data_IF_997885775074
#
_entry.id   IF_997885775074
#
_cell.length_a   1.000
_cell.length_b   1.000
_cell.length_c   1.000
_cell.angle_alpha   90.00
_cell.angle_beta   90.00
_cell.angle_gamma   90.00
#
_symmetry.space_group_name_H-M   'P 1'
#
loop_
_entity.id
_entity.type
_entity.pdbx_description
1 polymer ?
#
# COMPACT_ATOMS: atom_id res chain seq x y z
N UNK A 1 0.85 -6.54 -1.49
CA UNK A 1 2.27 -5.05 -2.24
C UNK A 1 3.08 -5.24 -0.78
N UNK A 2 4.17 -5.12 -1.37
CA UNK A 2 5.13 -4.78 0.10
C UNK A 2 5.51 -3.54 0.18
N UNK A 3 5.29 -3.30 1.52
CA UNK A 3 5.74 -2.42 2.37
C UNK A 3 6.35 -1.08 1.58
N UNK A 4 7.61 -1.49 1.01
CA UNK A 4 8.21 -0.69 0.50
C UNK A 4 8.02 0.34 -1.35
N UNK A 5 6.74 -0.34 -1.29
CA UNK A 5 5.88 0.28 -2.45
C UNK A 5 5.62 1.41 -2.60
N UNK A 6 6.13 2.33 -3.63
CA UNK A 6 5.86 3.71 -3.37
C UNK A 6 4.71 4.27 -3.71
N UNK A 7 4.03 5.33 -2.68
CA UNK A 7 2.63 5.82 -2.79
C UNK A 7 1.38 5.44 -3.72
N UNK A 8 0.74 4.85 -3.46
CA UNK A 8 -0.06 4.39 -4.68
C UNK A 8 -1.63 5.10 -4.83
N UNK A 9 -1.64 6.13 -6.31
CA UNK A 9 -2.26 7.52 -6.63
C UNK A 9 -3.60 6.24 -6.71
N UNK A 10 -4.96 6.79 -5.74
CA UNK A 10 -6.37 6.30 -5.46
C UNK A 10 -6.91 6.86 -6.81
N UNK A 11 -7.79 6.06 -7.37
CA UNK A 11 -8.36 6.77 -8.74
C UNK A 11 -9.68 6.09 -8.69
N UNK A 12 -11.16 6.79 -8.30
CA UNK A 12 -12.65 6.62 -7.61
C UNK A 12 -13.26 6.91 -8.86
N UNK A 13 -13.58 6.16 -9.68
CA UNK A 13 -14.89 6.53 -10.53
C UNK A 13 -16.27 6.13 -9.45
N UNK A 14 -16.88 7.41 -9.92
CA UNK A 14 -16.90 8.86 -10.85
C UNK A 14 -15.92 9.60 -10.00
N UNK A 15 -15.18 9.97 -10.83
CA UNK A 15 -14.42 11.11 -10.30
C UNK A 15 -14.96 12.62 -9.50
N UNK A 16 -13.97 12.93 -8.38
CA UNK A 16 -14.69 13.75 -7.72
C UNK A 16 -14.60 13.50 -6.23
N UNK A 17 -14.60 12.33 -6.05
CA UNK A 17 -14.87 11.41 -4.75
C UNK A 17 -13.59 11.49 -3.90
N UNK A 18 -14.16 11.20 -2.42
CA UNK A 18 -13.19 11.13 -1.50
C UNK A 18 -12.72 9.98 -1.08
N UNK A 19 -11.34 9.26 -0.62
CA UNK A 19 -10.63 8.53 -0.01
C UNK A 19 -10.58 8.56 1.06
N UNK A 20 -10.78 7.56 2.08
CA UNK A 20 -11.13 7.77 3.32
C UNK A 20 -9.90 6.70 3.77
N UNK A 21 -9.03 6.24 4.67
CA UNK A 21 -8.37 5.32 5.39
C UNK A 21 -7.24 5.18 6.05
N UNK A 22 -6.63 4.39 6.66
CA UNK A 22 -5.63 4.17 6.80
C UNK A 22 -4.18 4.66 6.06
N UNK A 23 -3.43 5.49 6.05
CA UNK A 23 -2.48 6.00 5.04
C UNK A 23 -2.83 6.74 3.78
N UNK A 24 -4.32 7.26 4.13
CA UNK A 24 -4.99 7.93 2.63
C UNK A 24 -4.24 9.68 3.25
N UNK A 25 -3.79 9.98 2.25
CA UNK A 25 -3.85 11.64 2.50
C UNK A 25 -3.85 12.21 0.89
N UNK A 26 -5.19 12.63 0.65
CA UNK A 26 -5.76 12.89 -0.48
C UNK A 26 -6.15 11.98 -1.00
N UNK A 27 -5.78 11.71 -2.48
CA UNK A 27 -5.73 10.72 -3.27
C UNK A 27 -4.27 9.83 -3.66
N UNK A 28 -3.48 9.94 -2.12
CA UNK A 28 -2.58 9.45 -2.25
C UNK A 28 -2.55 8.08 -1.24
N UNK A 29 -2.28 6.44 -1.02
CA UNK A 29 -2.07 5.56 -0.34
C UNK A 29 -0.82 5.82 0.05
N UNK A 30 -0.73 5.54 1.26
CA UNK A 30 0.76 5.21 1.55
C UNK A 30 0.89 3.30 2.21
N UNK A 31 1.32 2.71 2.00
CA UNK A 31 1.17 1.51 2.13
C UNK A 31 1.69 1.38 3.82
N UNK A 32 0.91 0.93 4.70
CA UNK A 32 1.49 0.61 6.56
C UNK A 32 1.66 -0.87 6.20
N UNK A 33 2.15 -1.68 6.52
CA UNK A 33 2.13 -3.58 7.25
C UNK A 33 0.88 -3.68 7.31
N UNK A 34 0.22 -5.01 7.22
CA UNK A 34 -0.96 -5.42 7.25
C UNK A 34 -2.13 -5.30 6.69
N UNK A 35 -3.13 -5.34 6.77
CA UNK A 35 -4.40 -5.61 6.26
C UNK A 35 -4.81 -3.57 6.37
N UNK A 36 -5.00 -3.10 5.31
CA UNK A 36 -5.63 -1.73 5.15
C UNK A 36 -7.08 -1.48 4.84
N UNK A 37 -7.43 -0.81 4.86
CA UNK A 37 -9.42 -0.85 4.43
C UNK A 37 -9.29 0.21 4.39
N UNK A 38 -9.80 0.87 2.55
CA UNK A 38 -9.92 2.00 2.03
C UNK A 38 -11.32 1.95 1.86
N UNK A 39 -11.72 3.30 1.61
CA UNK A 39 -12.71 3.37 1.12
C UNK A 39 -13.36 4.88 0.54
N UNK A 40 -13.30 4.99 -0.82
CA UNK A 40 -14.23 5.82 -1.71
C UNK A 40 -15.58 6.07 -1.36
N UNK A 41 -16.12 7.65 -1.27
CA UNK A 41 -17.23 8.29 -0.82
C UNK A 41 -17.60 9.10 -2.02
N UNK A 42 -17.99 9.11 -2.72
CA UNK A 42 -18.42 10.01 -3.65
C UNK A 42 -20.23 10.41 -3.17
N UNK A 43 -20.31 11.50 -3.55
CA UNK A 43 -21.74 12.68 -3.77
C UNK A 43 -21.89 13.01 -5.05
N UNK A 44 -22.62 12.59 -5.52
CA UNK A 44 -23.24 13.49 -6.87
C UNK A 44 -24.28 15.08 -6.28
N UNK A 45 -24.46 15.36 -7.33
CA UNK A 45 -24.96 16.95 -7.95
C UNK A 45 -26.07 17.12 -7.51
N UNK A 46 -27.37 15.61 -7.32
CA UNK A 46 -28.43 15.59 -7.02
C UNK A 46 -28.68 14.71 -5.81
N UNK A 47 -27.27 15.02 -5.15
CA UNK A 47 -27.29 14.70 -3.59
C UNK A 47 -27.48 12.83 -3.63
N UNK A 48 -26.92 11.90 -4.53
CA UNK A 48 -26.69 11.18 -4.06
C UNK A 48 -25.58 10.77 -3.85
N UNK A 49 -25.52 9.65 -2.84
CA UNK A 49 -23.96 9.38 -2.25
C UNK A 49 -23.90 7.50 -2.60
N UNK A 50 -22.91 7.58 -2.80
CA UNK A 50 -22.13 6.00 -2.96
C UNK A 50 -20.74 6.66 -2.76
N UNK A 51 -20.56 4.77 -2.02
CA UNK A 51 -19.40 4.43 -1.15
C UNK A 51 -19.38 2.99 -1.77
N UNK A 52 -17.22 2.83 -1.54
CA UNK A 52 -16.98 1.83 -1.81
C UNK A 52 -15.60 1.28 -1.30
N UNK A 53 -15.76 0.52 -0.74
CA UNK A 53 -14.67 -0.10 0.12
C UNK A 53 -13.67 -0.74 -0.59
N UNK A 54 -12.47 -0.81 -0.81
CA UNK A 54 -11.40 -2.23 -1.13
C UNK A 54 -10.50 -2.43 0.28
N UNK A 55 -10.16 -3.50 0.22
CA UNK A 55 -8.97 -3.94 1.00
C UNK A 55 -7.62 -4.28 0.24
N UNK A 56 -6.95 -3.52 0.89
CA UNK A 56 -5.40 -4.08 0.24
C UNK A 56 -4.55 -4.96 0.98
N UNK A 57 -3.72 -5.77 1.42
CA UNK A 57 -2.74 -6.53 2.44
C UNK A 57 -1.53 -6.17 1.73
N UNK A 58 -0.67 -5.32 2.94
CA UNK A 58 0.40 -4.63 2.51
C UNK A 58 1.59 -6.02 3.46
N UNK A 59 2.30 -6.69 2.46
CA UNK A 59 3.14 -7.65 2.99
C UNK A 59 4.78 -6.64 3.40
N UNK A 60 5.29 -7.71 4.81
CA UNK A 60 6.60 -6.70 5.24
C UNK A 60 7.61 -7.67 4.20
N UNK A 61 8.59 -6.83 3.81
CA UNK A 61 9.88 -7.46 3.28
C UNK A 61 10.18 -8.66 3.91
N UNK A 62 10.43 -9.18 3.06
CA UNK A 62 11.34 -10.38 3.03
C UNK A 62 13.00 -10.03 3.50
N UNK A 63 12.46 -10.40 5.06
CA UNK A 63 14.37 -10.25 4.79
C UNK A 63 15.63 -10.93 4.82
N UNK A 64 15.85 -10.76 3.94
CA UNK A 64 17.06 -10.84 2.99
C UNK A 64 18.24 -11.35 4.34
N UNK A 65 18.80 -12.60 4.70
CA UNK A 65 19.75 -12.84 5.77
C UNK A 65 20.52 -13.62 4.89
N UNK A 66 21.64 -13.18 3.80
CA UNK A 66 22.40 -13.68 3.43
C UNK A 66 23.74 -14.67 4.51
N UNK A 67 22.72 -15.01 5.34
CA UNK A 67 23.67 -15.68 6.54
C UNK A 67 25.40 -15.22 6.82
N UNK A 68 25.92 -15.39 7.74
CA UNK A 68 27.42 -15.26 8.18
C UNK A 68 28.29 -16.01 7.45
N UNK A 69 29.10 -15.68 6.13
CA UNK A 69 30.29 -15.95 5.28
C UNK A 69 31.39 -15.95 6.37
N UNK A 70 31.05 -17.64 6.52
CA UNK A 70 32.27 -18.16 7.36
C UNK A 70 33.37 -18.19 7.15
N UNK A 71 34.64 -18.87 7.38
CA UNK A 71 35.98 -17.98 6.99
C UNK A 71 36.27 -18.33 5.70
N UNK A 72 35.87 -17.67 4.73
CA UNK A 72 36.60 -17.94 3.32
C UNK A 72 38.14 -18.50 3.46
N UNK A 73 38.74 -19.53 2.72
CA UNK A 73 39.55 -19.75 2.64
C UNK A 73 40.53 -18.58 1.84
N UNK A 74 41.82 -17.94 2.18
CA UNK A 74 42.70 -17.72 1.65
C UNK A 74 43.42 -18.45 0.88
N UNK A 75 43.78 -19.20 -0.36
CA UNK A 75 44.24 -19.24 -1.18
C UNK A 75 44.39 -20.75 -1.32
N UNK A 76 44.07 -20.97 -2.52
CA UNK A 76 44.12 -22.82 -2.64
C UNK A 76 45.81 -23.17 -3.22
N UNK A 77 46.45 -23.79 -2.33
CA UNK A 77 47.78 -23.90 -2.73
C UNK A 77 48.25 -24.77 -4.00
#
# INVERSE_FOLDING_TARGET
MCIDAADVALVGSPAGGTWSGTGVSGNLFDPSVGTQTLTYSFTNANGCSSSASTTIVVNELPMVSAGTYGPVCIDAA
#
